data_IF_824857020558
#
_entry.id   IF_824857020558
#
_cell.length_a   1.000
_cell.length_b   1.000
_cell.length_c   1.000
_cell.angle_alpha   90.00
_cell.angle_beta   90.00
_cell.angle_gamma   90.00
#
_symmetry.space_group_name_H-M   'P 1'
#
loop_
_entity.id
_entity.type
_entity.pdbx_description
1 polymer ?
#
# COMPACT_ATOMS: atom_id res chain seq x y z
N UNK A 1 -11.14 -3.22 -9.61
CA UNK A 1 -10.15 -3.64 -9.96
C UNK A 1 -8.93 -3.85 -9.32
N UNK A 2 -8.16 -4.98 -9.43
CA UNK A 2 -7.84 -5.90 -7.92
C UNK A 2 -6.36 -5.36 -8.22
N UNK A 3 -5.94 -4.90 -6.80
CA UNK A 3 -4.39 -4.48 -6.59
C UNK A 3 -3.57 -5.48 -6.74
N UNK A 4 -2.71 -5.35 -7.47
CA UNK A 4 -1.51 -6.32 -8.03
C UNK A 4 -0.06 -5.61 -8.24
N UNK A 5 0.68 -5.70 -7.36
CA UNK A 5 1.71 -5.72 -7.26
C UNK A 5 2.95 -6.24 -6.94
N UNK A 6 3.85 -6.40 -7.57
CA UNK A 6 4.80 -7.46 -7.49
C UNK A 6 6.34 -7.60 -7.07
N UNK A 7 6.43 -6.10 -7.31
CA UNK A 7 8.08 -5.47 -6.25
C UNK A 7 7.25 -3.98 -5.88
N UNK A 8 8.11 -3.25 -5.12
CA UNK A 8 8.37 -2.59 -4.85
C UNK A 8 9.11 -1.29 -5.55
N UNK A 9 9.63 -1.30 -6.65
CA UNK A 9 10.04 -0.67 -7.82
C UNK A 9 8.52 -0.10 -8.38
N UNK A 10 7.54 -1.09 -8.91
CA UNK A 10 6.49 -1.01 -9.31
C UNK A 10 5.63 -0.37 -8.57
N UNK A 11 5.08 -0.20 -7.51
CA UNK A 11 4.86 0.58 -6.54
C UNK A 11 5.34 1.68 -6.27
N UNK A 12 6.20 1.73 -6.12
CA UNK A 12 6.46 3.46 -6.05
C UNK A 12 6.80 4.00 -7.50
N UNK A 13 7.07 3.72 -8.53
CA UNK A 13 6.61 4.11 -9.75
C UNK A 13 5.11 4.64 -10.13
N UNK A 14 3.97 3.74 -9.32
CA UNK A 14 2.71 4.31 -9.62
C UNK A 14 2.63 5.76 -9.16
N UNK A 15 3.40 5.94 -7.92
CA UNK A 15 3.22 6.68 -6.78
C UNK A 15 3.98 7.93 -7.06
N UNK A 16 5.30 8.06 -8.32
CA UNK A 16 5.92 9.30 -8.52
C UNK A 16 5.21 10.10 -9.12
N UNK A 17 3.96 10.09 -10.03
CA UNK A 17 2.66 10.95 -10.23
C UNK A 17 1.92 11.66 -9.09
N UNK A 18 2.28 11.41 -7.98
CA UNK A 18 1.63 11.86 -6.96
C UNK A 18 2.78 12.85 -5.73
N UNK A 19 2.13 13.60 -5.27
CA UNK A 19 2.69 14.25 -3.92
C UNK A 19 2.68 13.76 -2.57
N UNK A 20 3.37 13.99 -1.90
CA UNK A 20 3.48 13.31 -0.49
C UNK A 20 2.12 12.79 0.29
N UNK A 21 1.29 13.74 0.45
CA UNK A 21 -0.02 13.46 1.08
C UNK A 21 -0.64 12.96 0.01
N UNK A 22 -0.75 12.37 -1.22
CA UNK A 22 -1.63 12.21 -1.88
C UNK A 22 -1.08 10.40 -2.11
N UNK A 23 0.27 9.82 -1.60
CA UNK A 23 0.60 9.01 -1.70
C UNK A 23 0.80 8.32 -0.86
N UNK A 24 0.49 9.20 0.93
CA UNK A 24 0.12 8.70 1.72
C UNK A 24 -1.54 7.83 1.62
N UNK A 25 -2.70 8.84 0.98
CA UNK A 25 -4.30 8.92 1.16
C UNK A 25 -4.30 7.67 0.03
N UNK A 26 -3.07 7.30 -1.03
CA UNK A 26 -3.58 6.52 -2.24
C UNK A 26 -2.97 5.45 -1.46
N UNK A 27 -1.84 4.78 -0.58
CA UNK A 27 -1.71 3.84 -0.23
C UNK A 27 -2.38 3.42 0.81
N UNK A 28 -2.73 4.36 2.01
CA UNK A 28 -3.98 3.56 2.52
C UNK A 28 -5.21 3.12 2.13
N UNK A 29 -5.46 3.75 0.94
CA UNK A 29 -7.04 3.54 0.41
C UNK A 29 -6.74 2.18 -0.26
N UNK A 30 -5.20 1.20 -0.90
CA UNK A 30 -5.13 0.22 -1.46
C UNK A 30 -5.07 -0.83 -0.44
N UNK A 31 -4.33 -0.54 0.85
CA UNK A 31 -4.26 -1.23 2.04
C UNK A 31 -6.19 -1.55 2.03
N UNK A 32 -6.78 -0.76 2.75
CA UNK A 32 -7.83 -1.07 2.87
C UNK A 32 -8.60 -2.02 1.79
N UNK A 33 -8.24 -1.54 0.65
CA UNK A 33 -9.09 -2.59 -0.42
C UNK A 33 -8.27 -3.71 -0.33
N UNK A 34 -7.30 -3.85 -0.19
CA UNK A 34 -6.39 -5.54 -0.09
C UNK A 34 -7.15 -6.49 1.47
N UNK A 35 -7.19 -5.43 2.40
CA UNK A 35 -8.17 -6.30 3.08
C UNK A 35 -9.17 -6.75 3.26
N UNK A 36 -9.95 -6.04 2.16
CA UNK A 36 -11.70 -6.57 1.74
C UNK A 36 -11.43 -7.56 0.73
N UNK A 37 -10.26 -7.62 -0.18
CA UNK A 37 -9.74 -9.00 -1.18
C UNK A 37 -9.33 -10.09 0.16
N UNK A 38 -8.91 -10.02 0.83
CA UNK A 38 -8.41 -10.73 2.21
C UNK A 38 -9.78 -11.54 2.83
N UNK A 39 -10.86 -10.71 3.23
CA UNK A 39 -11.99 -11.22 3.75
C UNK A 39 -12.57 -12.31 2.66
N UNK A 40 -13.09 -11.68 1.77
CA UNK A 40 -13.41 -12.47 0.75
C UNK A 40 -12.85 -13.84 0.29
N UNK A 41 -11.25 -13.69 0.10
CA UNK A 41 -10.79 -14.68 -0.18
C UNK A 41 -10.73 -15.30 1.07
N UNK A 42 -10.87 -15.09 2.45
CA UNK A 42 -10.87 -15.91 2.92
C UNK A 42 -12.78 -17.07 3.52
N UNK A 43 -13.40 -15.99 2.90
CA UNK A 43 -14.93 -16.74 2.85
C UNK A 43 -14.94 -17.49 1.87
N UNK A 44 -14.07 -17.31 0.61
CA UNK A 44 -14.14 -18.56 -0.50
C UNK A 44 -13.23 -19.80 0.13
N UNK A 45 -12.93 -19.47 0.99
CA UNK A 45 -11.96 -20.67 1.67
C UNK A 45 -10.75 -20.75 0.58
N UNK A 46 -10.18 -20.17 0.04
CA UNK A 46 -8.85 -19.20 -0.84
C UNK A 46 -8.23 -19.14 -0.19
N UNK A 47 -7.16 -19.53 0.79
CA UNK A 47 -6.18 -19.17 1.96
C UNK A 47 -4.98 -19.34 0.75
N UNK A 48 -4.55 -19.38 -0.18
CA UNK A 48 -3.49 -19.38 -0.87
C UNK A 48 -3.80 -17.68 -1.39
N UNK A 49 -5.04 -17.63 -2.18
CA UNK A 49 -4.77 -16.28 -2.35
C UNK A 49 -5.10 -14.98 -1.16
N UNK A 50 -5.31 -15.51 0.07
CA UNK A 50 -5.67 -14.75 1.45
C UNK A 50 -4.04 -14.43 1.46
N UNK A 51 -3.23 -15.31 1.72
CA UNK A 51 -1.60 -15.35 1.60
C UNK A 51 -0.88 -14.85 0.54
N UNK A 52 -1.11 -14.29 -0.57
CA UNK A 52 -0.75 -13.79 -1.59
C UNK A 52 -1.13 -12.26 -1.45
N UNK A 53 -2.24 -12.01 -0.84
CA UNK A 53 -2.99 -10.52 -0.97
C UNK A 53 -2.16 -9.78 0.19
N UNK A 54 -2.40 -10.92 1.17
CA UNK A 54 -1.63 -10.19 2.21
C UNK A 54 0.09 -10.08 2.15
N UNK A 55 0.70 -10.56 1.27
CA UNK A 55 1.62 -10.15 1.16
C UNK A 55 1.79 -9.21 0.36
N UNK A 56 1.18 -8.80 -0.74
CA UNK A 56 0.94 -7.18 -1.25
C UNK A 56 0.79 -6.24 -0.16
N UNK A 57 -0.11 -6.76 1.08
CA UNK A 57 -0.35 -5.41 2.00
C UNK A 57 0.85 -5.38 2.61
N UNK A 58 1.58 -6.09 3.17
CA UNK A 58 3.19 -6.03 4.04
C UNK A 58 4.18 -5.11 2.84
N UNK A 59 4.08 -5.21 1.41
CA UNK A 59 5.07 -4.75 0.44
C UNK A 59 4.28 -2.97 0.55
N UNK A 60 2.88 -2.81 0.70
CA UNK A 60 2.35 -1.73 0.35
C UNK A 60 2.25 -0.57 2.10
N UNK A 61 2.39 -1.24 3.03
CA UNK A 61 2.88 -0.76 4.23
C UNK A 61 4.28 -0.62 4.55
N UNK A 62 5.60 -1.48 3.75
CA UNK A 62 6.75 -1.09 3.95
C UNK A 62 6.69 0.54 3.56
N UNK A 63 6.38 0.55 2.57
CA UNK A 63 5.85 2.24 1.64
C UNK A 63 5.41 3.51 2.23
N UNK A 64 4.23 2.70 2.63
CA UNK A 64 3.37 3.91 3.34
C UNK A 64 4.29 4.22 4.53
N UNK A 65 5.46 3.29 5.73
CA UNK A 65 5.89 3.92 6.39
C UNK A 65 7.00 4.91 5.92
N UNK A 66 7.85 4.26 4.74
CA UNK A 66 8.70 5.71 4.31
C UNK A 66 8.02 6.46 3.53
N UNK A 67 6.81 7.10 3.00
CA UNK A 67 6.14 8.19 3.03
C UNK A 67 5.61 9.20 3.94
N UNK A 68 5.41 8.30 5.10
CA UNK A 68 5.28 9.14 6.32
C UNK A 68 6.34 9.54 6.74
N UNK A 69 7.60 8.80 7.30
CA UNK A 69 8.40 9.31 6.97
C UNK A 69 8.91 10.86 6.52
N UNK A 70 9.44 10.70 5.24
CA UNK A 70 9.50 11.92 4.41
C UNK A 70 8.73 12.96 4.80
N UNK A 71 7.25 12.88 5.15
CA UNK A 71 6.39 13.77 5.88
C UNK A 71 6.36 14.57 6.84
N UNK A 72 7.34 13.68 8.10
CA UNK A 72 7.31 14.09 9.39
C UNK A 72 8.51 14.85 9.15
N UNK A 73 9.84 14.52 8.14
CA UNK A 73 11.36 15.49 7.93
C UNK A 73 10.53 16.70 6.66
N UNK A 74 9.32 16.48 6.28
CA UNK A 74 9.20 18.02 5.51
C UNK A 74 8.64 18.80 6.01
N UNK A 75 7.83 18.22 7.27
CA UNK A 75 7.22 19.62 8.24
C UNK A 75 8.07 19.75 8.66
N UNK A 76 9.32 18.96 9.42
CA UNK A 76 10.36 19.64 10.89
C UNK A 76 11.02 20.10 9.83
N UNK A 77 11.41 20.40 8.86
CA UNK A 77 12.46 21.87 7.31
C UNK A 77 11.60 22.74 7.65
N UNK A 78 9.91 22.72 7.30
CA UNK A 78 9.31 23.86 7.15
C UNK A 78 8.69 25.07 8.28
N UNK A 79 9.14 24.41 9.51
CA UNK A 79 8.80 25.57 10.61
C UNK A 79 9.98 25.76 11.03
#
# INVERSE_FOLDING_TARGET
MSIVFNSKQELTNHLEKFTLEEQKTELEFMISKIEEEVEIALIQNNNELAIWKMSIELLIEDVLKEVENKLIINYSLNV
#
